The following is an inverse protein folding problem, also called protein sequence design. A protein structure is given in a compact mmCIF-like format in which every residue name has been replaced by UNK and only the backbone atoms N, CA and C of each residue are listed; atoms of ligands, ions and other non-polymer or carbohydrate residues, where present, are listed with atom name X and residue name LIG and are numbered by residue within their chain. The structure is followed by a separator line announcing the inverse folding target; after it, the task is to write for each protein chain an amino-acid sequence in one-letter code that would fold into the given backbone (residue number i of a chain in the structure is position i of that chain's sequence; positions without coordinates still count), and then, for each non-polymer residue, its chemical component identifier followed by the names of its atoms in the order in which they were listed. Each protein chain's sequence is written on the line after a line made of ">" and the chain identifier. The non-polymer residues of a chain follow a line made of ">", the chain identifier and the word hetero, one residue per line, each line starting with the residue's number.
data_IF_729997530044
#
_entry.id   IF_729997530044
#
_cell.length_a   1.000
_cell.length_b   1.000
_cell.length_c   1.000
_cell.angle_alpha   90.00
_cell.angle_beta   90.00
_cell.angle_gamma   90.00
#
_symmetry.space_group_name_H-M   'P 1'
#
loop_
_entity.id
_entity.type
_entity.pdbx_description
1 polymer ?
#
# COMPACT_ATOMS: atom_id res chain seq x y z
N UNK A 1 -26.13 -8.06 -25.73
CA UNK A 1 -26.00 -6.83 -24.73
C UNK A 1 -25.76 -7.37 -23.18
N UNK A 2 -24.98 -6.49 -22.26
CA UNK A 2 -24.83 -6.85 -21.21
C UNK A 2 -25.74 -6.14 -20.29
N UNK A 3 -26.44 -6.63 -18.91
CA UNK A 3 -27.53 -5.82 -18.28
C UNK A 3 -26.15 -5.29 -16.75
N UNK A 4 -26.03 -3.97 -16.66
CA UNK A 4 -25.14 -3.76 -15.71
C UNK A 4 -25.52 -4.22 -14.39
N UNK A 5 -27.38 -3.91 -13.99
CA UNK A 5 -27.74 -4.28 -12.55
C UNK A 5 -27.72 -5.83 -12.62
N UNK A 6 -26.90 -6.91 -13.22
CA UNK A 6 -27.80 -7.97 -13.67
C UNK A 6 -26.26 -9.29 -13.15
N UNK A 7 -26.37 -9.67 -11.83
CA UNK A 7 -25.13 -10.71 -11.31
C UNK A 7 -25.81 -12.10 -11.78
N UNK A 8 -25.08 -12.93 -11.72
CA UNK A 8 -25.03 -14.18 -12.02
C UNK A 8 -24.10 -15.08 -10.37
N UNK A 9 -24.71 -15.60 -9.47
CA UNK A 9 -24.07 -16.23 -8.30
C UNK A 9 -24.06 -17.57 -8.73
N UNK A 10 -23.16 -18.27 -8.60
CA UNK A 10 -22.40 -19.91 -8.54
C UNK A 10 -21.96 -20.12 -7.72
N UNK A 11 -22.42 -21.50 -6.87
CA UNK A 11 -21.73 -21.98 -5.63
C UNK A 11 -23.02 -21.57 -4.41
N UNK A 12 -22.72 -21.93 -3.20
CA UNK A 12 -23.42 -21.65 -2.22
C UNK A 12 -23.59 -20.11 -2.32
N UNK A 13 -24.98 -19.51 -1.83
CA UNK A 13 -25.15 -18.51 -1.14
C UNK A 13 -24.46 -18.48 0.26
N UNK A 14 -22.92 -18.37 0.62
CA UNK A 14 -22.74 -19.09 2.10
C UNK A 14 -22.82 -17.92 3.37
N UNK A 15 -22.79 -16.76 2.48
CA UNK A 15 -22.63 -15.47 3.46
C UNK A 15 -24.07 -14.82 3.09
N UNK A 16 -25.08 -15.28 2.55
CA UNK A 16 -26.40 -14.24 1.96
C UNK A 16 -25.86 -13.31 1.86
N UNK A 17 -25.03 -13.13 0.96
CA UNK A 17 -24.68 -12.37 -0.49
C UNK A 17 -26.12 -11.42 -1.06
N UNK A 18 -26.98 -12.32 -1.47
CA UNK A 18 -28.19 -12.47 -2.08
C UNK A 18 -28.97 -10.74 -1.84
N UNK A 19 -29.34 -10.63 -0.28
CA UNK A 19 -30.26 -9.38 0.09
C UNK A 19 -29.45 -8.02 0.21
N UNK A 20 -28.01 -8.42 0.12
CA UNK A 20 -27.23 -7.45 0.48
C UNK A 20 -27.35 -6.42 -1.09
N UNK A 21 -26.78 -7.57 -1.86
CA UNK A 21 -27.01 -6.68 -3.27
C UNK A 21 -27.24 -6.53 -3.83
N UNK A 22 -28.98 -7.04 -3.82
CA UNK A 22 -30.67 -6.62 -4.13
C UNK A 22 -30.80 -5.68 -3.22
N UNK A 23 -30.85 -5.46 -1.99
CA UNK A 23 -30.67 -3.79 -1.69
C UNK A 23 -29.82 -2.64 -2.24
N UNK A 24 -28.84 -3.19 -2.88
CA UNK A 24 -27.64 -2.02 -3.68
C UNK A 24 -28.11 -2.18 -5.20
N UNK A 25 -29.17 -2.92 -5.49
CA UNK A 25 -29.64 -2.66 -7.28
C UNK A 25 -29.83 -3.29 -7.71
N UNK A 26 -28.89 -4.61 -7.61
CA UNK A 26 -28.96 -5.83 -8.54
C UNK A 26 -30.14 -6.66 -8.20
N UNK A 27 -30.24 -6.95 -10.08
CA UNK A 27 -31.09 -8.52 -9.81
C UNK A 27 -30.09 -9.39 -10.01
N UNK A 28 -30.02 -10.79 -9.33
CA UNK A 28 -29.66 -11.85 -8.87
C UNK A 28 -30.18 -12.94 -9.79
N UNK A 29 -29.33 -14.19 -10.49
CA UNK A 29 -29.51 -15.31 -10.65
C UNK A 29 -28.61 -16.46 -9.54
N UNK A 30 -29.50 -16.86 -8.79
CA UNK A 30 -28.65 -17.64 -7.75
C UNK A 30 -28.57 -19.50 -8.97
N UNK A 31 -27.53 -20.19 -8.84
CA UNK A 31 -27.11 -21.16 -9.39
C UNK A 31 -26.22 -22.54 -8.33
N UNK A 32 -26.15 -23.40 -8.40
CA UNK A 32 -25.65 -24.21 -7.56
C UNK A 32 -24.57 -24.78 -7.58
N UNK A 33 -23.94 -25.11 -8.97
CA UNK A 33 -23.11 -25.89 -9.46
C UNK A 33 -22.19 -25.42 -11.21
N UNK A 34 -21.47 -26.01 -11.03
CA UNK A 34 -20.94 -24.94 -12.42
C UNK A 34 -21.46 -25.66 -13.59
N UNK A 35 -22.17 -26.85 -13.76
CA UNK A 35 -22.49 -27.36 -15.33
C UNK A 35 -23.91 -26.27 -15.65
N UNK A 36 -24.83 -25.94 -14.55
CA UNK A 36 -26.09 -24.88 -14.65
C UNK A 36 -25.68 -23.75 -14.90
N UNK A 37 -24.74 -23.47 -14.21
CA UNK A 37 -24.33 -21.96 -14.98
C UNK A 37 -23.44 -21.71 -16.56
N UNK A 38 -22.59 -22.82 -16.84
CA UNK A 38 -22.52 -22.87 -18.04
C UNK A 38 -23.70 -22.96 -19.13
N UNK A 39 -24.60 -24.10 -18.90
CA UNK A 39 -25.47 -24.04 -19.44
C UNK A 39 -26.59 -22.88 -19.25
N UNK A 40 -27.07 -22.40 -18.48
CA UNK A 40 -27.65 -21.33 -18.16
C UNK A 40 -27.19 -19.96 -19.18
N UNK A 41 -25.19 -19.99 -19.00
CA UNK A 41 -25.11 -18.40 -20.04
C UNK A 41 -24.88 -18.56 -21.47
N UNK A 42 -25.18 -20.25 -21.72
CA UNK A 42 -25.41 -20.83 -23.34
C UNK A 42 -26.48 -20.51 -23.51
N UNK A 43 -27.43 -21.06 -22.90
CA UNK A 43 -28.71 -20.50 -23.08
C UNK A 43 -29.21 -18.57 -23.45
N UNK A 44 -29.04 -18.31 -22.76
CA UNK A 44 -29.14 -16.95 -22.44
C UNK A 44 -28.68 -16.40 -24.31
N UNK A 45 -27.67 -16.88 -24.45
CA UNK A 45 -26.76 -16.34 -25.88
C UNK A 45 -27.72 -17.19 -26.77
N UNK A 46 -28.21 -18.43 -26.86
CA UNK A 46 -29.07 -18.90 -28.01
C UNK A 46 -29.98 -17.90 -28.23
N UNK A 47 -30.74 -17.38 -26.91
CA UNK A 47 -32.16 -17.04 -26.78
C UNK A 47 -32.17 -15.23 -26.70
N UNK A 48 -30.67 -14.73 -27.24
CA UNK A 48 -30.58 -13.62 -27.00
C UNK A 48 -30.75 -12.30 -26.09
N UNK A 49 -30.94 -13.36 -25.03
CA UNK A 49 -31.04 -12.86 -23.74
C UNK A 49 -30.18 -11.37 -23.61
N UNK A 50 -30.03 -10.79 -22.29
CA UNK A 50 -29.04 -10.10 -22.08
C UNK A 50 -27.83 -10.83 -20.76
N UNK A 51 -26.86 -10.84 -20.95
CA UNK A 51 -25.72 -11.70 -20.17
C UNK A 51 -25.83 -10.71 -18.90
N UNK A 52 -25.63 -11.38 -17.72
CA UNK A 52 -24.91 -10.62 -16.45
C UNK A 52 -23.74 -9.99 -16.93
N UNK A 53 -23.73 -8.71 -16.21
CA UNK A 53 -22.29 -8.01 -16.10
C UNK A 53 -20.97 -8.91 -15.64
N UNK A 54 -21.40 -9.80 -14.88
CA UNK A 54 -20.35 -10.57 -13.65
C UNK A 54 -20.84 -11.74 -13.31
N UNK A 55 -20.07 -13.04 -13.13
CA UNK A 55 -20.69 -13.96 -12.40
C UNK A 55 -19.57 -14.14 -11.24
N UNK A 56 -20.09 -13.82 -10.35
CA UNK A 56 -19.71 -14.45 -8.66
C UNK A 56 -19.77 -15.72 -8.84
N UNK A 57 -18.23 -16.49 -8.72
CA UNK A 57 -18.07 -18.05 -8.32
C UNK A 57 -17.51 -18.43 -7.22
N UNK A 58 -18.36 -19.04 -6.28
CA UNK A 58 -17.27 -19.88 -5.46
C UNK A 58 -16.23 -20.43 -6.10
N UNK A 59 -15.12 -20.60 -5.33
CA UNK A 59 -13.68 -21.02 -5.91
C UNK A 59 -13.70 -22.62 -6.28
N UNK A 60 -14.53 -22.72 -4.67
CA UNK A 60 -15.32 -24.95 -5.00
C UNK A 60 -17.02 -25.24 -5.27
N UNK A 61 -16.70 -25.67 -6.33
CA UNK A 61 -18.08 -25.56 -6.57
C UNK A 61 -18.66 -27.50 -6.10
N UNK A 62 -19.60 -27.83 -7.04
CA UNK A 62 -20.14 -29.43 -5.75
C UNK A 62 -19.43 -30.38 -7.03
N UNK A 63 -19.12 -29.73 -8.57
CA UNK A 63 -19.00 -30.51 -9.67
C UNK A 63 -17.60 -29.91 -10.54
N UNK A 64 -17.16 -28.97 -9.05
CA UNK A 64 -16.08 -28.89 -10.23
C UNK A 64 -15.30 -27.31 -9.90
N UNK A 65 -14.80 -26.42 -9.92
CA UNK A 65 -14.16 -25.28 -9.64
C UNK A 65 -14.08 -23.89 -10.32
N UNK A 66 -14.18 -22.91 -9.62
CA UNK A 66 -14.55 -21.99 -10.45
C UNK A 66 -13.12 -21.30 -11.33
N UNK A 67 -12.29 -21.78 -11.79
CA UNK A 67 -11.13 -22.03 -12.70
C UNK A 67 -11.65 -23.11 -13.95
N UNK A 68 -12.11 -24.10 -13.79
CA UNK A 68 -12.71 -25.37 -14.64
C UNK A 68 -13.84 -24.44 -15.61
N UNK A 69 -14.88 -24.10 -14.74
CA UNK A 69 -16.25 -23.29 -15.08
C UNK A 69 -15.31 -21.99 -16.23
N UNK A 70 -14.25 -21.39 -15.58
CA UNK A 70 -14.40 -19.95 -16.22
C UNK A 70 -13.52 -20.61 -17.69
N UNK A 71 -12.62 -21.42 -17.57
CA UNK A 71 -11.89 -22.10 -19.15
C UNK A 71 -13.17 -22.45 -19.78
N UNK A 72 -14.04 -22.79 -19.33
CA UNK A 72 -15.25 -23.28 -20.25
C UNK A 72 -16.14 -22.45 -20.78
N UNK A 73 -16.56 -21.33 -19.83
CA UNK A 73 -16.74 -19.72 -20.40
C UNK A 73 -16.00 -19.05 -21.71
N UNK A 74 -14.86 -19.08 -21.04
CA UNK A 74 -13.44 -19.02 -22.10
C UNK A 74 -13.77 -19.51 -23.74
N UNK A 75 -14.08 -20.99 -23.14
CA UNK A 75 -13.99 -21.78 -24.74
C UNK A 75 -15.12 -21.31 -25.61
N UNK A 76 -15.92 -21.08 -24.83
CA UNK A 76 -17.30 -20.33 -25.37
C UNK A 76 -17.40 -19.46 -25.86
N UNK A 77 -16.37 -18.26 -25.74
CA UNK A 77 -16.15 -17.00 -26.38
C UNK A 77 -17.12 -15.86 -25.52
N UNK A 78 -17.24 -16.25 -23.97
CA UNK A 78 -18.38 -15.77 -23.43
C UNK A 78 -17.87 -14.68 -22.57
N UNK A 79 -16.56 -14.74 -22.59
CA UNK A 79 -15.56 -13.82 -21.35
C UNK A 79 -15.56 -12.22 -22.14
N UNK A 80 -15.29 -12.06 -23.15
CA UNK A 80 -15.67 -11.18 -23.69
C UNK A 80 -16.46 -9.98 -23.25
N UNK A 81 -17.97 -10.63 -22.76
CA UNK A 81 -18.74 -9.55 -22.44
C UNK A 81 -19.38 -10.05 -20.89
N UNK A 82 -18.78 -10.78 -19.90
CA UNK A 82 -18.54 -10.99 -18.47
C UNK A 82 -17.85 -10.77 -17.70
N UNK A 83 -17.74 -10.05 -16.52
CA UNK A 83 -16.55 -10.27 -15.89
C UNK A 83 -17.02 -11.37 -14.97
N UNK A 84 -15.85 -11.79 -14.76
CA UNK A 84 -15.53 -13.47 -13.36
C UNK A 84 -14.67 -12.98 -12.78
N UNK A 85 -15.61 -13.44 -11.13
CA UNK A 85 -14.70 -12.64 -10.16
C UNK A 85 -14.78 -14.07 -9.09
N UNK A 86 -14.12 -14.60 -8.68
CA UNK A 86 -13.74 -16.09 -7.40
C UNK A 86 -13.56 -15.42 -6.16
N UNK A 87 -14.73 -15.78 -5.75
CA UNK A 87 -15.05 -15.76 -4.09
C UNK A 87 -14.71 -16.94 -3.10
N UNK A 88 -13.05 -16.89 -2.89
CA UNK A 88 -12.26 -18.24 -2.21
C UNK A 88 -12.21 -18.10 -0.56
N UNK A 89 -12.17 -18.59 0.18
CA UNK A 89 -12.85 -18.48 1.66
C UNK A 89 -10.84 -19.49 1.80
N UNK A 90 -10.16 -18.10 2.47
CA UNK A 90 -8.78 -19.03 2.76
C UNK A 90 -7.74 -18.90 2.10
N UNK A 91 -7.75 -18.49 0.72
CA UNK A 91 -7.11 -18.69 -0.56
C UNK A 91 -5.57 -17.52 0.15
N UNK A 92 -3.88 -18.44 -0.39
CA UNK A 92 -2.80 -17.79 -0.68
C UNK A 92 -2.87 -16.35 -1.45
N UNK A 93 -2.11 -15.77 -1.34
CA UNK A 93 -1.43 -14.71 -2.25
C UNK A 93 -1.08 -14.96 -3.91
N UNK A 94 -0.04 -16.73 -3.92
CA UNK A 94 0.44 -17.38 -4.72
C UNK A 94 -1.00 -17.65 -5.96
N UNK A 95 -2.12 -18.32 -5.10
CA UNK A 95 -3.27 -18.67 -6.00
C UNK A 95 -4.37 -18.08 -6.53
N UNK A 96 -3.92 -16.52 -5.61
CA UNK A 96 -4.44 -15.26 -6.67
C UNK A 96 -3.85 -14.61 -7.32
N UNK A 97 -2.15 -14.89 -7.75
CA UNK A 97 -1.44 -14.60 -9.17
C UNK A 97 -1.81 -15.71 -10.04
N UNK A 98 -1.95 -16.65 -9.82
CA UNK A 98 -2.28 -18.08 -10.70
C UNK A 98 -3.84 -17.44 -11.30
N UNK A 99 -4.42 -17.41 -10.39
CA UNK A 99 -6.02 -17.29 -11.13
C UNK A 99 -6.24 -16.04 -12.28
N UNK A 100 -4.93 -14.58 -11.95
CA UNK A 100 -5.08 -13.83 -12.31
C UNK A 100 -4.51 -13.80 -13.78
N UNK A 101 -3.28 -14.67 -13.41
CA UNK A 101 -2.99 -15.10 -14.77
C UNK A 101 -3.35 -15.70 -15.66
N UNK A 102 -4.32 -16.55 -15.63
CA UNK A 102 -5.71 -17.18 -16.24
C UNK A 102 -6.67 -16.43 -16.84
N UNK A 103 -6.90 -15.63 -16.67
CA UNK A 103 -7.15 -14.03 -16.97
C UNK A 103 -9.05 -13.76 -16.43
N UNK A 104 -8.90 -14.23 -15.17
CA UNK A 104 -9.93 -14.30 -14.19
C UNK A 104 -10.06 -12.63 -13.66
N UNK A 105 -11.12 -11.98 -13.29
CA UNK A 105 -10.98 -10.35 -13.47
C UNK A 105 -10.79 -9.78 -11.53
N UNK A 106 -11.36 -11.03 -11.05
CA UNK A 106 -10.78 -10.70 -9.52
C UNK A 106 -11.02 -11.63 -8.86
N UNK A 107 -10.78 -11.73 -7.46
CA UNK A 107 -10.51 -12.71 -6.83
C UNK A 107 -10.82 -11.82 -5.39
N UNK A 108 -11.64 -12.42 -4.77
CA UNK A 108 -12.57 -11.79 -3.29
C UNK A 108 -12.08 -13.01 -2.43
N UNK A 109 -11.28 -12.45 -1.25
CA UNK A 109 -10.91 -13.04 -0.24
C UNK A 109 -11.87 -12.95 1.41
N UNK A 110 -11.94 -13.38 2.24
CA UNK A 110 -13.19 -13.58 3.05
C UNK A 110 -12.66 -12.62 4.21
N UNK A 111 -13.43 -11.57 4.89
CA UNK A 111 -14.87 -12.01 5.06
C UNK A 111 -15.42 -10.79 3.92
N UNK A 112 -16.21 -11.61 2.70
CA UNK A 112 -17.01 -11.42 1.60
C UNK A 112 -18.01 -10.98 1.98
N UNK A 113 -18.58 -9.82 1.37
CA UNK A 113 -19.68 -8.98 1.83
C UNK A 113 -20.20 -8.26 0.60
N UNK A 114 -21.50 -7.71 0.72
CA UNK A 114 -22.44 -7.41 -0.90
C UNK A 114 -21.29 -6.07 -1.11
N UNK A 115 -20.86 -5.04 -0.15
CA UNK A 115 -20.22 -4.15 -0.48
C UNK A 115 -18.94 -4.14 -0.68
N UNK A 116 -17.92 -5.17 -0.61
CA UNK A 116 -16.95 -5.58 -1.51
C UNK A 116 -17.25 -5.66 -2.37
N UNK A 117 -18.29 -6.66 -3.07
CA UNK A 117 -18.33 -7.28 -4.39
C UNK A 117 -18.81 -6.23 -5.37
N UNK A 118 -19.84 -4.97 -4.52
CA UNK A 118 -20.09 -3.50 -5.04
C UNK A 118 -18.96 -2.85 -5.50
N UNK A 119 -18.48 -2.46 -4.57
CA UNK A 119 -16.98 -1.85 -4.65
C UNK A 119 -15.90 -2.62 -5.83
N UNK A 120 -15.74 -3.87 -5.90
CA UNK A 120 -14.96 -4.55 -6.69
C UNK A 120 -15.54 -4.39 -8.64
N UNK A 121 -17.11 -4.64 -8.37
CA UNK A 121 -17.57 -4.34 -9.85
C UNK A 121 -17.56 -3.00 -10.44
N UNK A 122 -17.73 -1.83 -9.45
CA UNK A 122 -17.54 -0.67 -9.60
C UNK A 122 -16.15 -0.61 -9.96
N UNK A 123 -14.95 -0.89 -9.58
CA UNK A 123 -13.94 -0.76 -10.35
C UNK A 123 -13.18 -1.83 -11.48
N UNK A 124 -13.77 -2.71 -11.59
CA UNK A 124 -14.16 -3.62 -12.73
C UNK A 124 -14.62 -3.14 -13.85
N UNK A 125 -15.38 -1.66 -13.54
CA UNK A 125 -16.31 -1.36 -15.12
C UNK A 125 -15.56 -0.06 -14.88
N UNK A 126 -14.80 0.76 -14.24
CA UNK A 126 -13.78 1.88 -14.45
C UNK A 126 -12.78 1.34 -15.27
N UNK A 127 -11.95 0.34 -15.16
CA UNK A 127 -11.20 -0.45 -15.69
C UNK A 127 -11.08 -0.34 -16.96
N UNK A 128 -10.97 0.70 -17.55
CA UNK A 128 -10.81 0.85 -18.80
C UNK A 128 -9.14 -0.07 -19.07
N UNK A 129 -9.36 -1.21 -20.78
CA UNK A 129 -8.29 -1.56 -20.82
C UNK A 129 -7.00 -0.99 -21.17
N UNK A 130 -6.65 -0.01 -20.19
CA UNK A 130 -5.43 0.72 -20.32
C UNK A 130 -4.26 0.16 -19.18
N UNK A 131 -4.05 -1.20 -19.57
CA UNK A 131 -2.91 -1.61 -18.73
C UNK A 131 -2.12 -0.53 -20.07
N UNK A 132 -2.15 0.76 -20.06
CA UNK A 132 -1.11 1.57 -20.28
C UNK A 132 0.36 0.79 -19.65
N UNK A 133 0.93 0.67 -20.35
CA UNK A 133 2.49 0.29 -20.16
C UNK A 133 2.76 0.76 -19.13
N UNK A 134 2.98 0.70 -17.75
CA UNK A 134 3.29 1.74 -17.05
C UNK A 134 4.83 2.82 -17.83
N UNK A 135 4.13 3.96 -18.06
CA UNK A 135 5.23 4.70 -18.42
C UNK A 135 6.48 4.15 -18.76
N UNK A 136 7.33 4.03 -19.75
CA UNK A 136 9.17 3.71 -19.15
C UNK A 136 9.39 3.81 -18.99
N UNK A 137 9.20 5.83 -17.97
CA UNK A 137 10.25 6.08 -17.13
C UNK A 137 9.77 5.38 -15.66
N UNK A 138 8.83 4.93 -15.70
CA UNK A 138 8.73 4.11 -14.08
C UNK A 138 9.62 2.82 -14.02
N UNK A 139 9.91 2.22 -14.39
CA UNK A 139 11.63 1.91 -14.57
C UNK A 139 12.73 2.10 -14.39
N UNK A 140 13.24 3.23 -14.49
CA UNK A 140 14.27 4.29 -14.59
C UNK A 140 14.68 3.80 -13.43
N UNK A 141 16.13 3.06 -13.47
CA UNK A 141 16.87 2.93 -12.67
C UNK A 141 17.39 4.49 -12.12
N UNK A 142 17.50 4.71 -10.69
CA UNK A 142 18.22 6.00 -10.08
C UNK A 142 18.81 6.81 -11.07
N UNK A 143 19.00 7.83 -11.49
CA UNK A 143 19.83 8.05 -12.27
C UNK A 143 21.92 8.61 -11.74
N UNK A 144 22.64 7.64 -11.84
CA UNK A 144 23.68 7.52 -11.50
C UNK A 144 24.77 8.66 -10.88
N UNK A 145 24.40 10.08 -11.35
CA UNK A 145 24.54 11.13 -10.98
C UNK A 145 24.12 11.55 -9.73
N UNK A 146 22.55 11.14 -9.45
CA UNK A 146 21.81 11.17 -8.41
C UNK A 146 22.62 10.58 -7.26
N UNK A 147 22.37 9.23 -7.83
CA UNK A 147 23.06 8.24 -6.63
C UNK A 147 24.49 9.07 -5.78
N UNK A 148 25.38 9.13 -6.91
CA UNK A 148 26.94 9.62 -6.56
C UNK A 148 26.87 11.26 -5.44
N UNK A 149 25.57 11.64 -5.84
CA UNK A 149 25.35 12.98 -4.65
C UNK A 149 24.89 12.64 -3.82
N UNK A 150 24.07 11.96 -3.55
CA UNK A 150 23.58 11.15 -2.30
C UNK A 150 24.83 10.39 -1.42
N UNK A 151 25.69 10.14 -2.31
CA UNK A 151 26.45 8.89 -1.26
C UNK A 151 27.29 10.14 -0.72
N UNK A 152 27.75 10.96 -2.30
CA UNK A 152 28.77 12.19 -1.17
C UNK A 152 28.43 13.16 -0.36
N UNK A 153 26.92 13.61 -0.30
CA UNK A 153 26.48 14.27 0.76
C UNK A 153 26.26 13.63 1.99
N UNK A 154 26.05 11.74 2.11
CA UNK A 154 25.46 11.41 3.20
C UNK A 154 26.92 11.27 4.02
N UNK A 155 28.01 11.04 2.74
CA UNK A 155 29.30 10.72 3.80
C UNK A 155 30.36 11.78 4.09
N UNK A 156 29.78 13.22 3.89
CA UNK A 156 30.22 14.17 4.46
C UNK A 156 29.25 14.70 5.59
N UNK A 157 27.89 14.53 5.47
CA UNK A 157 27.27 14.97 6.58
C UNK A 157 27.52 14.08 7.66
N UNK A 158 27.64 12.76 7.72
CA UNK A 158 28.40 11.85 8.35
C UNK A 158 29.53 12.24 9.05
N UNK A 159 30.71 12.71 8.32
CA UNK A 159 31.77 12.79 8.67
C UNK A 159 31.63 14.34 9.35
N UNK A 160 30.88 15.22 9.50
CA UNK A 160 30.88 16.26 10.20
C UNK A 160 29.82 15.99 11.60
N UNK A 161 29.24 15.16 11.16
CA UNK A 161 28.27 15.21 12.24
C UNK A 161 28.84 14.03 13.49
N UNK A 162 29.62 13.43 13.13
CA UNK A 162 29.99 12.14 13.81
C UNK A 162 30.37 12.09 15.48
N UNK A 163 31.22 13.58 15.97
CA UNK A 163 31.16 13.86 17.06
C UNK A 163 30.01 13.86 17.95
N UNK A 164 28.79 14.60 17.16
CA UNK A 164 27.76 14.74 17.67
C UNK A 164 26.86 13.07 18.06
N UNK A 165 27.53 12.74 16.70
CA UNK A 165 26.51 10.87 16.71
C UNK A 165 27.32 10.38 17.57
N UNK A 166 28.64 10.03 18.18
CA UNK A 166 28.99 9.43 19.25
C UNK A 166 28.25 10.17 20.45
N UNK A 167 28.16 11.10 20.59
CA UNK A 167 27.55 11.93 22.23
C UNK A 167 26.33 11.78 22.26
N UNK A 168 25.34 11.72 21.11
CA UNK A 168 24.04 10.90 21.38
C UNK A 168 24.43 9.29 21.42
N UNK A 169 24.66 8.75 20.61
CA UNK A 169 24.85 7.37 21.24
C UNK A 169 25.42 6.96 22.89
N UNK A 170 26.62 7.58 23.23
CA UNK A 170 27.23 7.75 24.82
C UNK A 170 25.80 8.03 25.76
N UNK A 171 24.84 8.80 25.36
CA UNK A 171 23.65 9.42 26.35
C UNK A 171 22.75 8.53 26.22
N UNK A 172 22.42 7.57 24.78
CA UNK A 172 21.78 6.88 25.19
C UNK A 172 21.88 5.94 25.74
N UNK A 173 23.02 5.08 25.51
CA UNK A 173 23.68 4.12 26.31
C UNK A 173 23.43 4.45 28.07
N UNK A 174 23.65 5.75 28.17
CA UNK A 174 24.21 5.94 29.87
C UNK A 174 22.31 5.78 30.17
N UNK A 175 21.58 6.68 29.51
CA UNK A 175 19.96 6.99 30.18
C UNK A 175 19.22 5.54 30.32
N UNK A 176 19.53 4.48 29.15
CA UNK A 176 18.90 3.17 29.59
C UNK A 176 19.75 1.76 28.91
N UNK A 177 19.88 0.67 29.17
CA UNK A 177 20.26 -0.55 28.74
C UNK A 177 19.83 -1.43 27.75
N UNK A 178 20.67 -1.64 26.42
CA UNK A 178 20.34 -1.62 25.47
C UNK A 178 21.48 -1.51 24.24
N UNK A 179 20.36 -1.33 22.91
CA UNK A 179 21.26 -0.93 21.57
C UNK A 179 20.92 0.55 21.31
N UNK A 180 22.00 1.42 20.48
CA UNK A 180 21.42 2.47 20.29
C UNK A 180 21.04 2.85 19.45
N UNK A 181 20.90 1.59 18.53
CA UNK A 181 19.58 1.81 17.23
C UNK A 181 18.76 1.49 17.06
N UNK A 182 17.62 1.88 17.25
CA UNK A 182 16.22 1.09 16.89
C UNK A 182 16.52 0.53 15.55
N UNK A 183 15.87 -0.63 14.86
CA UNK A 183 16.01 -1.02 13.70
C UNK A 183 14.71 -1.21 13.42
N UNK A 184 14.03 -0.49 12.22
CA UNK A 184 12.42 -0.80 11.89
C UNK A 184 12.01 -1.51 10.56
N UNK A 185 11.61 -2.35 9.99
CA UNK A 185 11.11 -2.65 8.69
C UNK A 185 10.23 -1.53 7.77
N UNK A 186 10.58 -1.21 6.44
CA UNK A 186 9.76 -0.17 6.06
C UNK A 186 9.76 -0.79 4.61
N UNK A 187 8.95 -0.40 4.18
CA UNK A 187 8.96 -0.53 2.59
C UNK A 187 9.40 1.02 1.59
N UNK A 188 10.30 0.54 0.87
CA UNK A 188 10.54 1.60 0.14
C UNK A 188 10.29 1.01 -1.51
N UNK A 189 11.43 1.37 -2.18
CA UNK A 189 11.17 1.68 -3.78
C UNK A 189 11.07 0.23 -4.30
N UNK A 190 9.53 0.22 -5.40
CA UNK A 190 9.73 -1.37 -5.83
C UNK A 190 8.84 -2.34 -4.73
N UNK A 191 8.05 -1.83 -3.45
CA UNK A 191 8.04 -2.46 -2.58
C UNK A 191 9.04 -3.27 -1.71
N UNK A 192 10.54 -2.83 -1.85
CA UNK A 192 11.27 -3.54 -1.46
C UNK A 192 11.55 -3.11 0.20
N UNK A 193 11.53 -3.94 0.91
CA UNK A 193 11.76 -3.93 2.09
C UNK A 193 13.15 -3.84 2.70
N UNK A 194 13.38 -2.58 3.97
CA UNK A 194 14.87 -2.60 4.37
C UNK A 194 14.69 -1.81 6.24
N UNK A 195 16.12 -2.39 6.06
CA UNK A 195 16.53 -1.89 8.06
C UNK A 195 16.53 -0.14 8.01
N UNK A 196 15.31 0.53 8.53
CA UNK A 196 15.31 1.71 8.74
C UNK A 196 16.16 1.81 9.98
N UNK A 197 17.11 2.83 10.22
CA UNK A 197 18.07 2.74 11.44
C UNK A 197 17.47 4.56 11.68
N UNK A 198 17.44 3.96 12.99
CA UNK A 198 16.32 5.40 14.22
C UNK A 198 18.21 5.29 15.10
N UNK A 199 18.36 6.51 16.29
CA UNK A 199 18.41 6.74 17.51
C UNK A 199 17.29 5.63 18.15
N UNK A 200 17.65 5.12 18.78
CA UNK A 200 16.57 4.42 20.05
C UNK A 200 15.84 5.72 20.73
N UNK A 201 14.82 6.05 20.92
CA UNK A 201 14.42 6.56 21.69
C UNK A 201 13.25 6.31 22.77
N UNK A 202 13.31 4.98 22.85
CA UNK A 202 12.18 4.28 24.02
C UNK A 202 13.21 3.50 24.67
N UNK A 203 12.66 3.22 25.98
CA UNK A 203 13.52 2.24 26.89
C UNK A 203 13.02 0.78 26.10
N UNK A 204 14.26 -0.06 26.45
CA UNK A 204 14.26 -1.37 26.02
C UNK A 204 12.84 -2.29 25.95
N UNK A 205 12.22 -2.25 26.70
CA UNK A 205 10.55 -2.93 27.24
C UNK A 205 9.50 -2.45 26.59
N UNK A 206 10.03 -1.49 26.22
CA UNK A 206 8.61 -0.26 25.49
C UNK A 206 7.82 -1.66 24.80
N UNK A 207 8.16 -2.80 24.18
CA UNK A 207 7.46 -3.13 23.08
C UNK A 207 6.62 -4.30 24.03
N UNK A 208 6.93 -4.77 25.35
CA UNK A 208 6.06 -5.63 26.46
C UNK A 208 5.07 -4.66 26.69
N UNK A 209 5.41 -3.23 26.88
CA UNK A 209 3.98 -2.41 27.47
C UNK A 209 3.14 -2.17 26.58
N UNK A 210 3.41 -2.67 25.18
CA UNK A 210 3.01 -1.69 23.89
C UNK A 210 1.09 -2.80 23.77
N UNK A 211 1.22 -4.23 24.65
CA UNK A 211 -0.11 -4.36 24.92
C UNK A 211 -1.10 -3.81 25.71
N UNK A 212 -0.11 -3.57 26.88
CA UNK A 212 -0.80 -3.44 28.25
C UNK A 212 -1.48 -1.57 27.80
N UNK A 213 -1.12 -0.52 26.65
CA UNK A 213 -1.54 0.61 26.51
C UNK A 213 -2.10 0.78 24.98
N UNK A 214 -2.23 -0.70 24.41
CA UNK A 214 -3.57 -0.31 23.35
C UNK A 214 -4.91 -0.30 23.79
N UNK A 215 -5.47 -0.16 25.01
CA UNK A 215 -6.51 0.92 25.72
C UNK A 215 -6.11 1.82 25.82
N UNK A 216 -5.42 2.17 25.91
CA UNK A 216 -4.84 4.08 25.55
C UNK A 216 -4.96 5.15 24.12
N UNK A 217 -4.80 3.78 22.72
CA UNK A 217 -4.59 4.16 21.85
C UNK A 217 -6.01 5.46 21.31
N UNK A 218 -5.56 6.54 20.83
CA UNK A 218 -6.01 7.67 20.36
C UNK A 218 -6.45 7.38 19.00
N UNK A 219 -6.27 6.24 18.34
CA UNK A 219 -6.36 5.90 16.95
C UNK A 219 -7.14 5.31 16.91
N UNK A 220 -8.27 5.24 16.04
CA UNK A 220 -9.13 3.81 15.40
C UNK A 220 -7.91 3.02 14.21
N UNK A 221 -8.20 1.74 14.63
CA UNK A 221 -6.76 0.90 13.41
C UNK A 221 -5.62 0.73 13.97
N UNK A 222 -4.84 -0.09 13.73
CA UNK A 222 -3.59 -0.36 13.78
C UNK A 222 -2.49 0.92 14.03
N UNK A 223 -3.02 2.12 13.85
CA UNK A 223 -2.00 3.15 13.83
C UNK A 223 -2.12 3.09 15.32
N UNK A 224 -0.77 3.57 16.33
CA UNK A 224 -0.08 3.45 17.78
C UNK A 224 -0.19 4.74 18.39
N UNK A 225 -0.54 5.96 18.99
CA UNK A 225 0.50 6.75 18.75
C UNK A 225 -0.43 7.60 20.48
N UNK A 226 0.55 7.70 21.02
CA UNK A 226 -0.25 8.35 22.97
C UNK A 226 0.45 9.75 22.36
N UNK A 227 0.01 10.35 22.70
CA UNK A 227 0.21 11.68 23.47
C UNK A 227 1.01 11.67 25.02
N UNK A 228 2.47 12.14 25.05
CA UNK A 228 2.97 11.56 25.88
C UNK A 228 3.71 10.16 26.51
N UNK A 229 3.45 9.29 25.82
CA UNK A 229 4.21 8.23 25.28
C UNK A 229 5.15 7.96 26.47
N UNK A 230 4.75 7.19 27.81
CA UNK A 230 5.62 6.88 29.11
C UNK A 230 6.79 6.40 28.81
N UNK A 231 6.92 5.64 27.27
CA UNK A 231 8.04 4.42 26.99
C UNK A 231 9.33 5.09 26.28
N UNK A 232 8.76 6.38 26.10
CA UNK A 232 10.34 7.71 25.52
C UNK A 232 10.60 7.88 26.78
N UNK A 233 12.38 8.16 26.78
CA UNK A 233 12.92 8.41 27.44
C UNK A 233 13.44 10.01 27.55
N UNK A 234 13.72 10.52 28.40
CA UNK A 234 13.78 12.31 28.80
C UNK A 234 14.56 12.53 27.22
N UNK A 235 15.57 11.70 27.06
CA UNK A 235 16.54 11.96 26.18
C UNK A 235 15.92 11.56 24.75
N UNK A 236 14.96 10.65 24.64
CA UNK A 236 14.25 10.27 23.20
C UNK A 236 13.65 11.58 23.07
N UNK A 237 12.71 12.13 23.79
CA UNK A 237 11.85 12.80 23.74
C UNK A 237 12.73 14.67 23.12
N UNK A 238 13.78 14.81 23.65
CA UNK A 238 14.65 15.81 23.04
C UNK A 238 15.09 15.24 21.36
N UNK A 239 15.42 14.30 21.22
CA UNK A 239 15.46 13.53 20.04
C UNK A 239 14.91 13.95 18.98
N UNK A 240 13.71 13.49 19.33
CA UNK A 240 12.35 13.74 18.22
C UNK A 240 11.70 14.95 18.15
N UNK A 241 11.94 15.74 19.03
CA UNK A 241 11.51 17.18 19.13
C UNK A 241 12.55 18.10 18.02
N UNK A 242 13.93 17.38 17.93
CA UNK A 242 14.84 18.00 17.06
C UNK A 242 14.80 17.22 15.84
N UNK A 243 14.04 16.04 15.43
CA UNK A 243 14.46 14.98 14.89
C UNK A 243 15.86 14.43 14.56
N UNK A 244 16.18 14.64 16.09
CA UNK A 244 17.94 14.22 15.49
C UNK A 244 18.01 12.85 15.99
N UNK A 245 16.83 12.18 15.92
CA UNK A 245 16.39 10.05 16.46
C UNK A 245 16.96 9.71 14.78
N UNK A 246 16.57 10.89 13.42
CA UNK A 246 16.62 10.25 12.08
C UNK A 246 17.74 10.24 11.29
N UNK A 247 19.17 10.68 11.91
CA UNK A 247 20.31 11.24 11.54
C UNK A 247 20.81 9.97 11.43
N UNK A 248 20.57 8.55 11.65
CA UNK A 248 21.18 7.75 11.50
C UNK A 248 20.88 7.02 10.17
N UNK A 249 19.62 7.39 9.59
CA UNK A 249 18.90 7.09 7.98
C UNK A 249 20.02 7.37 7.08
N UNK A 250 21.05 8.46 7.28
CA UNK A 250 22.05 9.13 6.51
C UNK A 250 22.62 7.51 6.21
N UNK A 251 23.15 6.40 6.72
CA UNK A 251 23.57 5.20 6.61
C UNK A 251 22.60 4.37 5.88
N UNK A 252 21.49 4.65 5.75
CA UNK A 252 20.45 3.71 4.49
C UNK A 252 20.94 4.50 3.53
N UNK A 253 21.03 5.84 3.32
CA UNK A 253 21.80 6.40 1.77
C UNK A 253 22.50 6.08 1.67
N UNK A 254 23.96 5.55 2.25
CA UNK A 254 25.19 5.10 1.90
C UNK A 254 24.87 3.83 1.81
N UNK A 255 24.29 2.81 2.55
CA UNK A 255 23.78 1.67 1.73
C UNK A 255 22.99 0.97 0.20
N UNK A 256 22.76 2.66 0.10
CA UNK A 256 21.12 2.58 -1.09
C UNK A 256 19.70 2.33 -0.93
N UNK A 257 19.24 1.81 0.49
CA UNK A 257 18.04 1.75 0.74
C UNK A 257 17.55 2.96 0.70
N UNK A 258 17.86 4.02 0.61
CA UNK A 258 17.01 5.44 0.67
C UNK A 258 17.94 6.77 -0.26
N UNK A 259 17.25 7.75 -0.68
CA UNK A 259 18.30 8.79 -1.10
C UNK A 259 17.78 9.74 -0.46
N UNK A 260 18.53 11.16 -0.39
CA UNK A 260 18.20 12.29 0.42
C UNK A 260 17.11 12.77 0.06
N UNK A 261 16.48 12.50 -1.22
CA UNK A 261 15.24 13.20 -1.56
C UNK A 261 14.73 12.37 -2.33
N UNK A 262 13.32 11.62 -1.98
CA UNK A 262 12.25 10.78 -1.90
C UNK A 262 11.18 10.48 -1.24
N UNK A 263 10.12 10.01 -1.70
CA UNK A 263 8.96 9.13 -1.13
C UNK A 263 9.37 9.04 0.53
N UNK A 264 8.61 9.22 1.56
CA UNK A 264 8.65 8.43 3.13
C UNK A 264 8.73 7.00 2.88
N UNK A 265 9.59 6.64 3.37
CA UNK A 265 9.37 4.82 3.68
C UNK A 265 8.54 4.69 4.46
N UNK A 266 7.59 4.00 4.37
CA UNK A 266 6.34 3.86 4.58
C UNK A 266 6.80 2.36 5.86
N UNK A 267 6.09 2.12 6.78
CA UNK A 267 5.74 0.97 7.54
C UNK A 267 4.81 -0.30 6.93
N UNK A 268 5.10 -1.84 6.97
CA UNK A 268 4.79 -2.23 6.18
C UNK A 268 3.28 -2.63 6.30
N UNK A 269 2.61 -2.17 7.26
CA UNK A 269 1.03 -2.39 7.25
C UNK A 269 0.70 -1.14 6.71
N UNK A 270 1.33 0.48 6.77
CA UNK A 270 0.65 1.04 6.29
C UNK A 270 0.87 0.89 4.26
N UNK A 271 2.03 0.28 4.11
CA UNK A 271 2.08 0.06 2.35
C UNK A 271 1.28 -1.02 1.74
N UNK A 272 0.76 -2.60 2.73
CA UNK A 272 0.10 -3.12 2.33
C UNK A 272 -1.52 -2.59 2.01
N UNK A 273 -1.90 -1.31 2.67
CA UNK A 273 -3.11 -0.24 2.48
C UNK A 273 -2.86 -0.11 1.46
N UNK A 274 -1.85 0.85 0.66
CA UNK A 274 -1.52 1.30 -0.43
C UNK A 274 -0.81 0.55 -1.68
N UNK A 275 -1.73 -0.83 -2.03
CA UNK A 275 -1.82 -1.83 -2.89
C UNK A 275 -2.58 -1.65 -4.00
N UNK A 276 -3.94 -0.83 -3.63
CA UNK A 276 -4.68 -0.24 -4.72
C UNK A 276 -3.75 0.64 -5.81
N UNK A 277 -4.32 0.64 -7.19
CA UNK A 277 -3.98 1.40 -8.33
C UNK A 277 -3.96 2.71 -7.88
N UNK A 278 -4.38 3.51 -7.64
CA UNK A 278 -4.39 4.77 -7.48
C UNK A 278 -2.95 5.14 -6.48
N UNK A 279 -2.32 4.53 -5.51
CA UNK A 279 -1.11 4.92 -4.93
C UNK A 279 -0.17 3.79 -5.12
N UNK A 280 -0.45 3.14 -6.10
CA UNK A 280 0.55 2.37 -6.34
C UNK A 280 2.02 2.80 -7.06
N UNK A 281 2.02 4.31 -7.51
CA UNK A 281 2.80 4.97 -8.12
C UNK A 281 3.76 5.51 -7.39
N UNK A 282 3.78 5.76 -5.92
CA UNK A 282 4.76 6.08 -5.24
C UNK A 282 6.02 5.15 -4.83
N UNK A 283 5.77 4.24 -5.25
CA UNK A 283 6.88 2.99 -4.82
C UNK A 283 7.43 3.05 -5.96
N UNK A 284 7.43 3.77 -7.28
CA UNK A 284 8.59 4.06 -8.19
C UNK A 284 9.84 5.09 -7.99
N UNK A 285 8.82 6.02 -7.04
CA UNK A 285 10.32 6.91 -6.44
C UNK A 285 10.97 6.35 -5.98
N UNK A 286 12.29 7.03 -5.23
CA UNK A 286 13.13 6.30 -4.20
C UNK A 286 12.89 6.51 -2.79
N UNK A 287 12.65 5.88 -2.09
CA UNK A 287 12.34 6.04 -0.56
C UNK A 287 13.64 7.26 -0.15
N UNK A 288 12.77 8.54 0.36
CA UNK A 288 13.64 9.67 1.18
C UNK A 288 13.47 10.05 2.17
N UNK A 289 15.06 10.67 2.43
CA UNK A 289 15.16 11.48 4.14
C UNK A 289 13.99 12.74 4.21
N UNK A 290 13.55 13.44 3.03
CA UNK A 290 12.73 14.52 2.41
C UNK A 290 12.51 14.42 1.28
N UNK A 291 11.07 14.75 0.95
CA UNK A 291 10.23 14.44 0.18
C UNK A 291 8.77 15.65 -0.61
N UNK A 292 8.67 15.78 -1.35
CA UNK A 292 7.80 16.72 -2.13
C UNK A 292 6.94 17.41 -1.44
N UNK A 293 5.92 16.24 -0.53
CA UNK A 293 4.64 16.55 0.21
C UNK A 293 5.21 16.96 2.01
N UNK A 294 6.24 16.59 2.20
CA UNK A 294 7.14 16.93 3.58
C UNK A 294 7.40 18.55 3.30
N UNK A 295 7.95 19.07 2.28
CA UNK A 295 8.27 20.73 2.06
C UNK A 295 7.19 21.37 1.63
N UNK A 296 5.81 20.50 0.94
CA UNK A 296 4.71 21.24 0.76
C UNK A 296 4.08 21.13 2.07
N UNK A 297 3.81 20.47 2.75
CA UNK A 297 2.96 20.36 4.05
C UNK A 297 3.61 21.88 5.44
N UNK A 298 4.36 21.80 5.07
CA UNK A 298 5.45 22.86 5.80
C UNK A 298 4.87 24.02 5.61
N UNK A 299 4.02 24.66 4.08
CA UNK A 299 3.69 25.62 3.85
C UNK A 299 1.65 25.53 4.15
N UNK A 300 1.60 24.72 4.76
CA UNK A 300 -0.22 24.16 4.32
C UNK A 300 -0.59 23.36 5.61
N UNK A 301 -0.61 23.67 6.60
CA UNK A 301 -0.67 23.27 7.96
C UNK A 301 -1.67 21.75 7.66
N UNK A 302 -2.93 22.33 7.04
CA UNK A 302 -4.25 21.39 7.25
C UNK A 302 -4.03 20.56 6.15
N UNK A 303 -3.12 20.23 5.52
CA UNK A 303 -3.17 19.46 4.30
C UNK A 303 -3.15 17.96 4.89
N UNK A 304 -4.24 17.35 3.75
CA UNK A 304 -5.20 15.89 4.49
C UNK A 304 -3.91 14.45 3.83
N UNK A 305 -4.50 13.38 4.10
CA UNK A 305 -3.72 11.82 3.63
C UNK A 305 -3.48 11.97 2.63
N UNK A 306 -4.81 12.20 2.21
CA UNK A 306 -5.09 12.12 0.38
C UNK A 306 -3.77 12.91 -0.48
N UNK A 307 -3.93 13.93 -0.24
CA UNK A 307 -3.00 15.30 -0.73
C UNK A 307 -1.69 14.61 -0.72
N UNK A 308 -1.23 14.17 0.66
CA UNK A 308 0.01 13.88 0.54
C UNK A 308 0.27 13.08 0.13
N UNK A 309 -0.64 11.82 -0.40
CA UNK A 309 0.16 10.69 -1.17
C UNK A 309 -0.13 11.17 -2.66
N UNK A 310 -1.27 11.81 -2.98
CA UNK A 310 -0.96 12.70 -4.43
C UNK A 310 0.33 13.17 -4.74
N UNK A 311 0.83 14.09 -3.60
CA UNK A 311 2.34 14.77 -3.74
C UNK A 311 3.23 13.29 -3.92
N UNK A 312 3.17 12.79 -3.25
CA UNK A 312 4.05 11.16 -3.11
C UNK A 312 4.21 10.66 -4.82
N UNK A 313 3.08 10.30 -5.56
CA UNK A 313 2.59 10.10 -6.96
C UNK A 313 3.25 11.01 -7.87
N UNK A 314 3.22 12.47 -7.44
CA UNK A 314 3.85 13.37 -8.36
C UNK A 314 4.92 13.02 -8.20
N UNK A 315 5.81 13.20 -7.52
CA UNK A 315 7.49 13.28 -6.95
C UNK A 315 7.68 12.34 -7.86
N UNK A 316 6.72 11.19 -7.73
CA UNK A 316 7.21 9.42 -8.65
C UNK A 316 6.51 9.71 -10.23
N UNK A 317 6.10 10.35 -10.54
CA UNK A 317 6.20 10.72 -11.93
C UNK A 317 6.87 11.85 -12.41
N UNK A 318 7.66 13.09 -11.95
CA UNK A 318 8.08 13.82 -12.06
C UNK A 318 9.55 14.15 -11.49
N UNK A 319 10.03 12.85 -11.12
CA UNK A 319 11.37 12.79 -10.77
C UNK A 319 12.65 13.46 -11.77
N UNK A 320 13.23 14.64 -11.11
CA UNK A 320 14.44 14.99 -11.55
C UNK A 320 15.40 15.85 -10.83
N UNK A 321 16.34 16.09 -11.40
CA UNK A 321 17.67 16.22 -10.67
C UNK A 321 17.06 17.80 -10.51
N UNK A 322 16.12 18.65 -11.24
CA UNK A 322 15.91 19.90 -11.18
C UNK A 322 15.06 20.09 -9.83
N UNK A 323 14.36 19.04 -9.83
CA UNK A 323 12.97 18.79 -8.99
C UNK A 323 13.49 18.49 -7.53
N UNK A 324 14.48 17.47 -7.44
CA UNK A 324 15.28 17.20 -6.44
C UNK A 324 15.71 18.32 -5.72
N UNK A 325 16.76 19.19 -6.31
CA UNK A 325 17.42 20.59 -6.02
C UNK A 325 16.41 21.46 -5.53
N UNK A 326 15.28 21.72 -5.99
CA UNK A 326 14.28 22.39 -5.86
C UNK A 326 13.62 22.20 -3.64
N UNK A 327 13.23 20.85 -3.73
CA UNK A 327 12.97 20.29 -2.71
C UNK A 327 13.95 20.04 -1.87
N UNK A 328 15.36 19.81 -1.65
CA UNK A 328 16.53 20.27 -1.28
C UNK A 328 16.45 21.84 -0.78
N UNK A 329 16.36 22.88 -1.40
CA UNK A 329 16.64 24.45 -1.10
C UNK A 329 15.39 24.38 -0.40
N UNK A 330 14.20 24.18 -0.48
CA UNK A 330 13.20 24.22 0.27
C UNK A 330 13.32 23.40 1.82
N UNK A 331 14.16 22.26 2.05
CA UNK A 331 14.60 22.17 2.92
C UNK A 331 15.23 22.16 4.61
N UNK A 332 15.64 23.11 3.51
CA UNK A 332 16.56 24.17 4.25
C UNK A 332 15.50 25.27 5.08
N UNK A 333 15.29 25.86 4.48
CA UNK A 333 14.56 26.99 4.33
C UNK A 333 12.90 26.69 5.43
N UNK A 334 12.70 24.99 5.31
CA UNK A 334 11.73 24.60 6.28
C UNK A 334 12.50 24.15 7.67
N UNK A 335 13.80 23.88 7.46
CA UNK A 335 14.34 23.82 8.99
C UNK A 335 14.63 25.35 10.01
N UNK A 336 14.12 26.08 9.29
CA UNK A 336 14.56 27.55 9.94
C UNK A 336 13.33 28.28 10.52
N UNK A 337 12.04 27.45 10.18
CA UNK A 337 10.70 27.78 10.70
C UNK A 337 10.39 26.52 12.13
N UNK A 338 10.37 26.78 13.22
CA UNK A 338 9.82 26.55 14.48
C UNK A 338 8.71 25.94 13.80
N UNK A 339 7.97 24.39 13.97
CA UNK A 339 7.28 23.92 14.50
C UNK A 339 7.35 23.14 15.82
N UNK A 340 6.49 23.52 16.75
CA UNK A 340 6.31 23.12 18.38
C UNK A 340 5.37 21.78 18.16
N UNK A 341 5.71 21.09 18.42
CA UNK A 341 4.96 19.54 18.45
C UNK A 341 4.07 19.58 20.31
#
# INVERSE_FOLDING_TARGET
>A
MTDPNYLLLVGADRNGLAPGLESLGYRLVSLYNATQALHWLTDQVAAQWPLPQAVLCDDQLPDGNARSLFEHVQQAGLTAHLKFIVASPGSSVEATTDLLAAGIDAMLLDPITAEKVHERLQQLAHAQPTLAPPPSAYHAALPRTKRLFDMLFALLALLLLLPMLLLIALIIKLESRGPVFYVAKRVGRHYQTFNFYKFRTMRKDADAQRQQLMALNQYQGSFFKLKNDPRVTRFGAFLRNYSLDELPQLLNVLLGDMSLIGNRPLPLYEAESLTTDEYATRFFAPAGITGLWQVTRRGHADMSDHERRQLDNQYAQETSFFLDLKIFLKTFNAIKQKESV
#
